data_IF_499328724677
#
_entry.id   IF_499328724677
#
_cell.length_a   1.000
_cell.length_b   1.000
_cell.length_c   1.000
_cell.angle_alpha   90.00
_cell.angle_beta   90.00
_cell.angle_gamma   90.00
#
_symmetry.space_group_name_H-M   'P 1'
#
loop_
_entity.id
_entity.type
_entity.pdbx_description
1 polymer ?
#
# COMPACT_ATOMS: atom_id res chain seq x y z
N UNK A 1 13.03 -14.99 19.12
CA UNK A 1 13.35 -13.34 18.52
C UNK A 1 14.59 -13.39 17.43
N UNK A 2 15.71 -13.54 17.69
CA UNK A 2 16.31 -13.64 17.08
C UNK A 2 16.08 -14.28 15.38
N UNK A 3 15.29 -15.69 15.12
CA UNK A 3 14.97 -16.31 14.81
C UNK A 3 13.94 -15.90 13.49
N UNK A 4 12.84 -15.13 14.45
CA UNK A 4 11.82 -14.40 14.27
C UNK A 4 12.11 -13.14 13.46
N UNK A 5 12.76 -12.30 13.97
CA UNK A 5 13.60 -11.56 13.32
C UNK A 5 14.36 -11.56 11.89
N UNK A 6 15.11 -12.57 11.76
CA UNK A 6 15.53 -13.16 10.55
C UNK A 6 14.63 -14.12 9.19
N UNK A 7 13.94 -14.42 9.99
CA UNK A 7 12.30 -15.16 9.60
C UNK A 7 11.69 -13.77 8.59
N UNK A 8 11.59 -12.77 9.22
CA UNK A 8 11.16 -11.85 9.13
C UNK A 8 11.52 -10.55 8.07
N UNK A 9 12.76 -10.52 8.05
CA UNK A 9 13.69 -9.93 7.08
C UNK A 9 13.79 -10.41 5.91
N UNK A 10 14.23 -11.80 6.02
CA UNK A 10 14.40 -12.75 4.68
C UNK A 10 12.79 -12.87 4.07
N UNK A 11 11.74 -12.71 5.07
CA UNK A 11 10.40 -12.37 4.29
C UNK A 11 10.19 -11.51 3.63
N UNK A 12 10.71 -10.23 4.36
CA UNK A 12 10.55 -8.94 3.53
C UNK A 12 11.61 -8.69 2.16
N UNK A 13 12.87 -9.14 2.19
CA UNK A 13 13.90 -9.86 1.28
C UNK A 13 13.04 -10.08 -0.04
N UNK A 14 12.60 -11.74 0.07
CA UNK A 14 11.62 -11.65 -1.23
C UNK A 14 10.53 -11.32 -1.42
N UNK A 15 9.79 -10.73 -0.74
CA UNK A 15 8.45 -10.09 -0.69
C UNK A 15 8.83 -8.80 -1.92
N UNK A 16 10.17 -8.11 -1.53
CA UNK A 16 9.90 -6.94 -2.25
C UNK A 16 11.10 -7.36 -3.65
N UNK A 17 11.82 -8.56 -3.45
CA UNK A 17 12.29 -8.88 -5.06
C UNK A 17 10.83 -9.62 -5.63
N UNK A 18 10.12 -10.61 -5.38
CA UNK A 18 9.20 -10.69 -6.12
C UNK A 18 8.28 -9.37 -6.49
N UNK A 19 7.68 -8.59 -5.82
CA UNK A 19 7.07 -6.97 -6.50
C UNK A 19 7.90 -6.32 -7.15
N UNK A 20 9.39 -6.25 -7.18
CA UNK A 20 10.03 -5.69 -8.11
C UNK A 20 10.42 -6.51 -9.74
N UNK A 21 10.15 -7.63 -9.29
CA UNK A 21 9.76 -8.35 -10.84
C UNK A 21 8.98 -8.51 -11.53
N UNK A 22 7.28 -8.05 -10.44
CA UNK A 22 6.20 -8.17 -11.36
C UNK A 22 6.33 -6.87 -11.95
N UNK A 23 6.43 -5.20 -11.27
CA UNK A 23 6.49 -4.41 -11.40
C UNK A 23 7.33 -4.48 -12.79
N UNK A 24 8.67 -4.76 -12.83
CA UNK A 24 9.39 -4.75 -14.49
C UNK A 24 8.29 -5.35 -15.36
N UNK A 25 8.31 -6.70 -14.85
CA UNK A 25 6.98 -7.42 -16.10
C UNK A 25 6.10 -6.74 -16.76
N UNK A 26 5.18 -5.83 -15.97
CA UNK A 26 3.88 -4.60 -16.83
C UNK A 26 4.51 -3.61 -16.94
N UNK A 27 5.76 -2.67 -15.98
CA UNK A 27 6.52 -1.65 -17.23
C UNK A 27 6.60 -1.98 -18.81
N UNK A 28 7.38 -3.34 -18.89
CA UNK A 28 8.38 -4.03 -20.28
C UNK A 28 6.70 -4.38 -20.80
N UNK A 29 5.75 -4.96 -20.29
CA UNK A 29 4.55 -5.53 -21.41
C UNK A 29 3.42 -4.27 -21.63
N UNK A 30 3.71 -2.76 -21.16
CA UNK A 30 3.23 -1.73 -21.53
C UNK A 30 1.55 -1.90 -21.05
N UNK A 31 0.92 -2.26 -20.28
CA UNK A 31 -0.02 -3.34 -19.83
C UNK A 31 -1.07 -2.11 -19.10
N UNK A 32 -0.24 -1.16 -17.87
CA UNK A 32 -0.48 -0.48 -17.61
C UNK A 32 0.34 0.27 -16.35
N UNK A 33 0.50 1.58 -16.13
CA UNK A 33 1.77 2.28 -14.94
C UNK A 33 1.16 2.29 -13.77
N UNK A 34 1.85 0.70 -13.10
CA UNK A 34 1.51 0.40 -12.00
C UNK A 34 2.18 0.99 -11.12
N UNK A 35 2.09 1.47 -10.15
CA UNK A 35 3.39 1.73 -8.59
C UNK A 35 3.86 1.07 -8.35
N UNK A 36 4.82 0.80 -8.28
CA UNK A 36 5.87 -0.10 -7.40
C UNK A 36 5.45 -0.17 -6.01
N UNK A 37 4.69 0.53 -4.97
CA UNK A 37 4.30 0.94 -3.75
C UNK A 37 2.87 -0.23 -3.92
N UNK A 38 2.17 -0.46 -5.12
CA UNK A 38 0.99 -0.88 -5.01
C UNK A 38 1.20 -2.64 -4.64
N UNK A 39 2.73 -3.01 -5.20
CA UNK A 39 2.89 -4.35 -5.08
C UNK A 39 3.30 -4.59 -3.60
N UNK A 40 4.19 -3.76 -3.09
CA UNK A 40 4.26 -3.63 -1.84
C UNK A 40 3.35 -3.76 -0.59
N UNK A 41 2.71 -2.98 -0.57
CA UNK A 41 1.48 -3.04 0.05
C UNK A 41 0.41 -3.78 0.00
N UNK A 42 -0.01 -4.41 1.91
CA UNK A 42 -1.08 -5.16 1.54
C UNK A 42 -2.50 -4.87 0.66
N UNK A 43 -3.29 -6.15 0.29
CA UNK A 43 -4.40 -5.30 -0.61
C UNK A 43 -5.50 -5.52 0.83
N UNK A 44 -6.66 -4.39 0.51
CA UNK A 44 -7.79 -4.58 1.61
C UNK A 44 -8.34 -6.09 1.78
N UNK A 45 -8.59 -6.54 2.67
CA UNK A 45 -8.93 -7.62 2.97
C UNK A 45 -10.39 -7.51 2.97
N UNK A 46 -11.00 -8.33 1.84
CA UNK A 46 -12.39 -8.46 1.31
C UNK A 46 -12.51 -9.76 1.27
N UNK A 47 -11.99 -10.62 1.67
CA UNK A 47 -12.31 -11.79 2.05
C UNK A 47 -13.79 -12.63 2.92
N UNK A 48 -14.83 -12.80 2.17
CA UNK A 48 -16.13 -13.22 2.88
C UNK A 48 -17.03 -12.50 2.18
N UNK A 49 -17.00 -11.56 1.53
CA UNK A 49 -17.54 -10.67 0.45
C UNK A 49 -18.43 -11.78 -0.61
N UNK A 50 -19.39 -11.43 -0.37
CA UNK A 50 -20.89 -12.51 -1.87
C UNK A 50 -20.79 -11.91 -2.96
N UNK A 51 -19.91 -10.76 -3.48
CA UNK A 51 -19.40 -10.61 -4.36
C UNK A 51 -17.92 -10.72 -5.15
N UNK A 52 -18.11 -10.33 -6.76
CA UNK A 52 -16.48 -10.13 -7.57
C UNK A 52 -15.88 -9.49 -6.22
N UNK A 53 -14.55 -9.75 -6.86
CA UNK A 53 -13.48 -9.09 -6.06
C UNK A 53 -13.17 -7.77 -6.40
N UNK A 54 -13.70 -7.22 -8.07
CA UNK A 54 -13.56 -5.97 -8.32
C UNK A 54 -14.68 -4.92 -7.65
N UNK A 55 -15.59 -5.94 -7.82
CA UNK A 55 -16.87 -5.05 -7.39
C UNK A 55 -16.67 -4.82 -5.78
N UNK A 56 -16.83 -5.38 -4.98
CA UNK A 56 -15.96 -5.56 -3.59
C UNK A 56 -15.15 -4.03 -3.00
N UNK A 57 -14.46 -4.27 -4.02
CA UNK A 57 -12.93 -3.39 -3.90
C UNK A 57 -13.36 -2.11 -3.95
N UNK A 58 -14.33 -1.88 -5.85
CA UNK A 58 -14.64 -0.32 -5.92
C UNK A 58 -15.75 0.30 -4.77
N UNK A 59 -16.27 -1.11 -4.41
CA UNK A 59 -17.21 -0.52 -3.20
C UNK A 59 -16.58 0.08 -1.75
N UNK A 60 -15.39 -0.85 -1.39
CA UNK A 60 -14.34 -0.47 -0.40
C UNK A 60 -13.88 0.96 -0.54
N UNK A 61 -13.45 1.19 -1.94
CA UNK A 61 -12.75 2.33 -2.33
C UNK A 61 -13.62 3.79 -2.25
N UNK A 62 -14.46 3.40 -2.65
CA UNK A 62 -16.04 4.26 -1.95
C UNK A 62 -16.18 4.99 -1.41
N UNK A 63 -16.02 3.89 0.22
CA UNK A 63 -16.35 4.07 1.61
C UNK A 63 -14.67 4.79 2.22
N UNK A 64 -14.14 4.35 1.95
CA UNK A 64 -12.29 5.27 2.37
C UNK A 64 -12.95 6.43 1.78
N UNK A 65 -12.92 6.72 0.30
CA UNK A 65 -13.30 8.14 -0.05
C UNK A 65 -14.09 8.96 0.95
N UNK A 66 -15.27 8.57 1.33
CA UNK A 66 -15.99 9.19 2.11
C UNK A 66 -15.53 9.15 3.18
N UNK A 67 -14.64 8.45 4.11
CA UNK A 67 -14.33 8.50 5.32
C UNK A 67 -13.12 9.64 5.29
N UNK A 68 -12.66 9.50 4.35
CA UNK A 68 -11.18 10.62 4.39
C UNK A 68 -11.96 12.04 3.93
N UNK A 69 -12.87 12.12 3.24
CA UNK A 69 -13.45 13.20 3.60
C UNK A 69 -14.21 13.80 4.63
N UNK A 70 -14.74 12.92 5.63
CA UNK A 70 -15.40 13.37 6.43
C UNK A 70 -14.23 13.23 7.45
N UNK A 71 -13.18 13.45 7.38
CA UNK A 71 -11.95 13.15 8.77
C UNK A 71 -11.31 14.22 8.36
N UNK A 72 -11.35 15.06 7.05
CA UNK A 72 -11.14 16.01 6.44
C UNK A 72 -11.95 17.63 7.08
N UNK A 73 -13.38 17.21 7.75
CA UNK A 73 -13.92 17.81 7.60
C UNK A 73 -15.07 18.10 9.27
N UNK A 74 -14.96 16.83 9.94
CA UNK A 74 -15.36 16.27 11.12
C UNK A 74 -14.21 16.09 11.97
N UNK A 75 -13.68 17.07 12.47
CA UNK A 75 -12.52 17.14 13.61
C UNK A 75 -13.27 16.57 14.93
N UNK A 76 -12.20 15.32 15.29
CA UNK A 76 -12.46 15.48 16.80
C UNK A 76 -12.03 16.45 17.74
N UNK A 77 -12.44 16.33 19.33
CA UNK A 77 -11.98 17.29 19.96
C UNK A 77 -10.88 17.62 20.24
N UNK A 78 -9.44 16.51 20.19
CA UNK A 78 -8.24 16.76 19.62
C UNK A 78 -7.52 17.29 18.27
N UNK A 79 -8.11 17.04 17.25
CA UNK A 79 -7.92 17.49 16.02
C UNK A 79 -8.19 18.72 16.29
N UNK A 80 -9.37 19.40 16.38
CA UNK A 80 -10.02 20.69 16.67
C UNK A 80 -8.87 21.65 17.35
N UNK A 81 -8.61 20.80 18.56
CA UNK A 81 -7.44 22.41 19.23
C UNK A 81 -6.16 22.43 18.25
N UNK A 82 -5.50 21.18 18.04
CA UNK A 82 -4.74 21.24 16.74
C UNK A 82 -4.82 22.20 15.57
N UNK A 83 -6.08 21.99 15.17
CA UNK A 83 -6.33 23.12 14.21
C UNK A 83 -6.90 24.66 14.28
N UNK A 84 -7.25 24.94 15.86
CA UNK A 84 -7.35 26.28 16.16
C UNK A 84 -5.98 26.69 16.75
N UNK A 85 -4.91 26.03 17.35
CA UNK A 85 -3.47 26.50 17.22
C UNK A 85 -2.98 26.85 15.96
N UNK A 86 -3.21 25.71 14.78
CA UNK A 86 -2.44 25.97 13.38
C UNK A 86 -3.43 27.47 12.98
N UNK A 87 -4.73 27.88 13.07
CA UNK A 87 -5.35 29.00 13.05
C UNK A 87 -4.68 30.48 13.31
N UNK A 88 -4.29 30.07 14.72
CA UNK A 88 -3.86 31.18 15.33
C UNK A 88 -2.73 31.71 14.67
N UNK A 89 -1.73 30.49 14.18
CA UNK A 89 -0.52 30.91 14.13
C UNK A 89 -0.56 31.67 12.37
N UNK A 90 -1.40 31.59 11.63
CA UNK A 90 -2.07 32.30 10.26
C UNK A 90 -2.51 31.11 9.26
N UNK A 91 -2.42 30.03 9.78
CA UNK A 91 -2.63 28.91 8.48
C UNK A 91 -4.43 29.28 8.30
N UNK A 92 -4.24 29.25 6.96
CA UNK A 92 -5.73 28.55 5.99
C UNK A 92 -6.45 27.49 6.33
N UNK A 93 -8.04 27.33 6.23
CA UNK A 93 -8.26 25.91 6.80
C UNK A 93 -7.18 24.65 5.76
N UNK A 94 -7.07 24.83 4.49
CA UNK A 94 -7.28 23.95 3.76
C UNK A 94 -5.49 23.60 4.32
N UNK A 95 -4.65 24.62 4.62
CA UNK A 95 -3.14 24.71 5.10
C UNK A 95 -3.00 23.71 6.17
N UNK A 96 -4.00 24.15 7.18
CA UNK A 96 -3.78 23.44 8.31
C UNK A 96 -4.18 22.09 8.34
N UNK A 97 -5.17 21.53 7.32
CA UNK A 97 -5.55 20.58 7.38
C UNK A 97 -4.43 19.52 6.58
N UNK A 98 -3.87 20.15 5.76
CA UNK A 98 -2.95 19.66 5.18
C UNK A 98 -1.50 19.25 6.12
N UNK A 99 -1.18 20.12 6.67
CA UNK A 99 -0.50 20.33 8.29
C UNK A 99 -0.41 19.40 8.96
N UNK A 100 -2.04 19.20 9.25
CA UNK A 100 -2.46 18.04 10.52
C UNK A 100 -2.36 16.40 9.61
N UNK A 101 -2.49 16.31 8.44
CA UNK A 101 -2.71 15.04 7.56
C UNK A 101 -0.91 14.85 7.31
N UNK A 102 0.03 15.74 7.37
CA UNK A 102 1.32 15.58 6.65
C UNK A 102 2.18 14.89 8.36
N UNK A 103 1.55 15.88 9.75
CA UNK A 103 2.05 15.29 11.45
C UNK A 103 1.25 14.02 11.41
N UNK A 104 0.36 13.50 10.86
CA UNK A 104 0.00 12.21 10.85
C UNK A 104 -1.35 12.40 12.09
N UNK A 105 -1.66 13.70 12.41
CA UNK A 105 -3.03 13.31 13.15
C UNK A 105 -4.34 13.52 12.30
N UNK A 106 -4.54 13.46 11.43
CA UNK A 106 -5.24 13.42 10.51
C UNK A 106 -5.29 12.05 9.67
N UNK A 107 -5.13 10.35 9.67
CA UNK A 107 -5.07 9.61 9.20
C UNK A 107 -5.72 9.38 8.08
N UNK A 108 -5.56 9.38 6.74
CA UNK A 108 -6.31 8.85 5.58
C UNK A 108 -6.01 8.02 5.13
N UNK A 109 -6.83 7.05 4.41
CA UNK A 109 -6.67 5.25 3.26
C UNK A 109 -6.26 6.00 2.01
N UNK A 110 -4.71 6.27 1.64
CA UNK A 110 -4.89 6.25 0.24
C UNK A 110 -5.30 4.58 -0.56
N UNK A 111 -6.31 5.33 -1.33
CA UNK A 111 -6.64 4.23 -2.52
C UNK A 111 -6.24 3.99 -3.53
N UNK A 112 -5.32 5.45 -3.79
CA UNK A 112 -4.97 5.47 -5.54
C UNK A 112 -3.36 4.60 -5.35
N UNK A 113 -2.81 4.49 -4.18
CA UNK A 113 -1.50 3.53 -4.32
C UNK A 113 -2.03 2.30 -4.50
N UNK A 114 -3.35 1.50 -5.02
CA UNK A 114 -4.02 1.02 -5.50
C UNK A 114 -4.05 0.29 -6.58
N UNK A 115 -3.62 -1.14 -7.54
CA UNK A 115 -4.06 -0.82 -9.14
C UNK A 115 -5.50 -0.60 -9.75
N UNK A 116 -5.27 0.24 -10.53
CA UNK A 116 -6.94 0.67 -11.45
C UNK A 116 -7.72 -0.63 -11.90
N UNK A 117 -6.81 -1.91 -12.20
CA UNK A 117 -7.41 -3.19 -11.96
C UNK A 117 -7.14 -3.83 -10.89
N UNK A 118 -8.08 -3.95 -10.05
CA UNK A 118 -7.82 -4.65 -8.51
C UNK A 118 -7.77 -6.27 -8.76
N UNK A 119 -8.05 -7.49 -9.74
CA UNK A 119 -7.25 -8.45 -10.14
C UNK A 119 -5.98 -8.47 -10.12
N UNK A 120 -5.08 -7.54 -10.33
CA UNK A 120 -3.60 -7.61 -10.02
C UNK A 120 -3.15 -7.44 -8.88
N UNK A 121 -4.06 -7.06 -7.69
CA UNK A 121 -3.82 -7.05 -6.03
C UNK A 121 -2.29 -8.01 -5.87
N UNK A 122 -1.38 -7.76 -5.62
CA UNK A 122 -0.47 -9.03 -4.55
C UNK A 122 -1.03 -8.92 -3.57
N UNK A 123 -1.12 -10.46 -3.23
CA UNK A 123 -0.95 -11.09 -2.15
C UNK A 123 0.92 -11.01 -1.82
N UNK A 124 1.14 -10.13 -0.92
CA UNK A 124 2.66 -10.16 -0.67
C UNK A 124 3.24 -12.03 -0.14
N UNK A 125 2.41 -13.01 0.08
CA UNK A 125 2.85 -14.11 0.15
C UNK A 125 3.30 -14.44 -1.59
N UNK A 126 2.40 -14.54 -2.52
CA UNK A 126 2.81 -14.78 -3.67
C UNK A 126 4.08 -13.70 -4.49
N UNK A 127 4.20 -12.77 -4.34
CA UNK A 127 5.57 -12.20 -4.11
C UNK A 127 6.60 -12.63 -3.50
N UNK A 128 6.64 -12.89 -2.14
CA UNK A 128 7.08 -13.57 -1.07
C UNK A 128 7.92 -14.95 -2.22
N UNK A 129 7.11 -15.64 -2.80
CA UNK A 129 7.06 -16.98 -3.43
C UNK A 129 8.08 -16.69 -5.15
N UNK A 130 7.76 -15.41 -5.59
CA UNK A 130 8.25 -15.10 -7.00
C UNK A 130 9.62 -14.87 -6.42
N UNK A 131 10.33 -14.09 -5.69
CA UNK A 131 11.07 -13.64 -4.83
C UNK A 131 12.34 -14.95 -4.63
N UNK A 132 11.31 -15.46 -3.59
CA UNK A 132 12.31 -17.05 -3.65
C UNK A 132 12.42 -17.83 -4.60
N UNK A 133 11.53 -17.95 -5.76
CA UNK A 133 11.72 -18.82 -7.22
C UNK A 133 13.18 -18.17 -7.79
N UNK A 134 12.87 -16.72 -7.91
CA UNK A 134 13.98 -16.12 -8.22
C UNK A 134 15.56 -16.29 -7.79
N UNK A 135 15.53 -16.36 -6.61
CA UNK A 135 16.56 -16.50 -5.76
C UNK A 135 17.16 -18.06 -6.41
N UNK A 136 16.44 -18.77 -6.05
CA UNK A 136 16.74 -20.10 -6.26
C UNK A 136 17.23 -20.37 -7.58
N UNK A 137 16.53 -19.90 -8.97
CA UNK A 137 17.33 -19.88 -9.85
C UNK A 137 18.44 -19.38 -10.23
N UNK A 138 19.12 -18.12 -9.71
CA UNK A 138 20.08 -17.80 -9.69
C UNK A 138 21.47 -18.89 -8.79
N UNK A 139 20.93 -18.95 -7.86
CA UNK A 139 21.41 -19.79 -6.54
C UNK A 139 21.92 -21.31 -7.98
N UNK A 140 20.69 -22.02 -8.95
CA UNK A 140 21.31 -22.98 -9.40
C UNK A 140 22.20 -22.57 -10.55
N UNK A 141 22.01 -21.45 -11.26
CA UNK A 141 22.73 -21.16 -12.35
C UNK A 141 24.14 -20.82 -11.78
N UNK A 142 24.17 -20.37 -10.90
CA UNK A 142 25.62 -20.30 -10.46
C UNK A 142 26.00 -21.37 -10.47
N UNK A 143 25.75 -22.19 -9.18
CA UNK A 143 26.11 -23.52 -9.11
C UNK A 143 26.24 -24.65 -10.32
N UNK A 144 25.96 -24.02 -11.95
CA UNK A 144 25.62 -24.82 -12.77
C UNK A 144 26.86 -24.08 -13.96
N UNK A 145 27.37 -23.22 -13.21
CA UNK A 145 28.57 -22.21 -14.37
C UNK A 145 29.98 -22.73 -13.94
N UNK A 146 29.79 -22.77 -12.07
CA UNK A 146 31.16 -22.99 -11.31
C UNK A 146 31.24 -24.16 -11.30
#
# INVERSE_FOLDING_TARGET
MFRDLLTHIFGLFFVHIGACLRWLYHEIKGRERYSYHAFITDSPLLDGVKKFYQEAFEDWKRQQNERNARAKTLLNARQQRIFNALKTEGYGREEAIEAMISAGDITLTDTDVFPRNPEYFTNRGFDALIGLLFCLMIVVFYCYIC
#
